data_IF_282388328681
#
_entry.id   IF_282388328681
#
_cell.length_a   1.000
_cell.length_b   1.000
_cell.length_c   1.000
_cell.angle_alpha   90.00
_cell.angle_beta   90.00
_cell.angle_gamma   90.00
#
_symmetry.space_group_name_H-M   'P 1'
#
loop_
_entity.id
_entity.type
_entity.pdbx_description
1 polymer ?
#
# COMPACT_ATOMS: atom_id res chain seq x y z
N UNK A 1 17.71 -10.19 27.93
CA UNK A 1 17.69 -11.90 28.40
C UNK A 1 16.78 -11.41 30.26
N UNK A 2 16.88 -12.21 30.57
CA UNK A 2 15.83 -12.97 32.18
C UNK A 2 15.47 -11.95 32.74
N UNK A 3 13.93 -12.30 33.05
CA UNK A 3 13.90 -13.05 34.19
C UNK A 3 14.04 -12.75 35.28
N UNK A 4 13.55 -11.37 36.19
CA UNK A 4 13.51 -11.37 37.62
C UNK A 4 12.43 -12.92 38.33
N UNK A 5 13.27 -13.39 39.47
CA UNK A 5 12.38 -14.45 40.24
C UNK A 5 11.95 -13.41 41.84
N UNK A 6 11.51 -13.77 42.82
CA UNK A 6 11.07 -13.87 44.23
C UNK A 6 11.25 -12.72 45.28
N UNK A 7 10.74 -12.94 46.66
CA UNK A 7 9.63 -13.71 46.53
C UNK A 7 9.34 -12.63 47.87
N UNK A 8 8.43 -12.88 48.51
CA UNK A 8 7.61 -12.82 49.87
C UNK A 8 8.58 -12.21 51.17
N UNK A 9 7.96 -11.09 51.66
CA UNK A 9 8.71 -10.87 53.12
C UNK A 9 7.12 -10.27 53.81
N UNK A 10 6.67 -10.97 55.01
CA UNK A 10 5.43 -10.07 56.01
C UNK A 10 6.13 -9.13 56.67
N UNK A 11 4.74 -8.89 57.59
CA UNK A 11 4.45 -8.06 58.54
C UNK A 11 5.10 -6.80 59.12
N UNK A 12 4.37 -6.02 59.50
CA UNK A 12 4.74 -4.46 60.16
C UNK A 12 3.45 -3.49 60.17
N UNK A 13 2.68 -3.80 61.49
CA UNK A 13 1.75 -3.55 62.65
C UNK A 13 1.50 -2.00 62.19
N UNK A 14 0.19 -1.69 61.97
CA UNK A 14 -0.94 -0.59 62.79
C UNK A 14 -0.67 0.82 62.44
N UNK A 15 -1.62 1.19 61.63
CA UNK A 15 -2.24 2.61 61.63
C UNK A 15 -3.59 1.91 61.80
N UNK A 16 -4.00 3.46 62.11
CA UNK A 16 -5.85 3.82 62.80
C UNK A 16 -6.17 3.91 61.51
N UNK A 17 -7.33 3.22 60.88
CA UNK A 17 -8.15 3.63 59.94
C UNK A 17 -9.51 5.10 60.90
N UNK A 18 -9.16 5.85 60.19
CA UNK A 18 -10.30 7.24 60.49
C UNK A 18 -11.02 6.56 58.96
N UNK A 19 -12.17 5.90 59.25
CA UNK A 19 -13.11 5.80 58.54
C UNK A 19 -14.31 6.83 58.00
N UNK A 20 -13.78 7.46 57.01
CA UNK A 20 -15.12 8.85 55.83
C UNK A 20 -15.06 7.82 54.80
N UNK A 21 -16.04 6.89 54.19
CA UNK A 21 -15.97 6.41 52.90
C UNK A 21 -15.97 6.80 51.31
N UNK A 22 -16.81 6.69 50.65
CA UNK A 22 -16.21 6.61 49.01
C UNK A 22 -17.77 7.11 48.91
N UNK A 23 -18.47 8.13 49.10
CA UNK A 23 -19.60 8.92 48.86
C UNK A 23 -19.76 8.78 47.18
N UNK A 24 -20.71 8.28 46.38
CA UNK A 24 -20.66 9.10 44.61
C UNK A 24 -21.55 10.18 45.37
N UNK A 25 -20.27 11.47 45.29
CA UNK A 25 -20.83 12.79 45.24
C UNK A 25 -22.05 13.29 44.15
N UNK A 26 -22.67 13.68 44.56
CA UNK A 26 -24.09 13.90 44.18
C UNK A 26 -24.03 15.61 44.06
N UNK A 27 -24.17 16.00 42.93
CA UNK A 27 -23.93 17.27 43.02
C UNK A 27 -25.73 18.50 42.30
N UNK A 28 -26.26 17.31 42.37
CA UNK A 28 -27.75 17.88 42.52
C UNK A 28 -28.69 17.62 43.11
N UNK A 29 -28.17 17.78 44.09
CA UNK A 29 -28.72 17.84 45.72
C UNK A 29 -30.57 18.59 46.21
N UNK A 30 -30.26 19.73 45.05
CA UNK A 30 -31.21 20.59 45.50
C UNK A 30 -30.81 21.70 46.74
N UNK A 31 -29.00 21.23 47.29
CA UNK A 31 -28.67 22.15 48.32
C UNK A 31 -27.68 22.46 48.01
N UNK A 32 -26.89 22.52 49.02
CA UNK A 32 -25.56 23.82 49.04
C UNK A 32 -24.41 23.02 47.70
N UNK A 33 -24.29 21.19 47.42
CA UNK A 33 -23.43 21.12 46.81
C UNK A 33 -24.17 21.39 45.20
N UNK A 34 -25.19 21.74 44.91
CA UNK A 34 -25.57 22.09 43.69
C UNK A 34 -25.39 23.51 43.62
N UNK A 35 -25.33 23.99 44.73
CA UNK A 35 -25.40 25.85 44.64
C UNK A 35 -23.51 26.27 44.16
N UNK A 36 -22.87 24.94 44.64
CA UNK A 36 -21.22 25.17 44.80
C UNK A 36 -21.18 24.90 42.98
N UNK A 37 -21.76 23.76 42.42
CA UNK A 37 -21.74 23.27 40.91
C UNK A 37 -21.99 24.50 40.18
N UNK A 38 -23.14 25.15 40.40
CA UNK A 38 -23.80 26.62 39.77
C UNK A 38 -22.68 27.53 39.93
N UNK A 39 -22.18 27.53 41.07
CA UNK A 39 -20.86 28.96 41.56
C UNK A 39 -20.06 28.52 40.38
N UNK A 40 -19.52 27.50 40.27
CA UNK A 40 -18.41 26.77 39.57
C UNK A 40 -18.32 26.98 37.68
N UNK A 41 -20.15 27.20 37.37
CA UNK A 41 -20.55 26.86 36.08
C UNK A 41 -20.38 28.61 35.78
N UNK A 42 -20.75 29.45 36.65
CA UNK A 42 -20.63 31.07 36.41
C UNK A 42 -19.04 31.49 36.44
N UNK A 43 -18.32 30.61 37.02
CA UNK A 43 -16.85 31.39 37.26
C UNK A 43 -16.39 30.47 35.91
N UNK A 44 -16.61 29.39 35.22
CA UNK A 44 -16.22 29.47 33.77
C UNK A 44 -16.48 30.34 32.72
N UNK A 45 -17.90 30.23 32.67
CA UNK A 45 -18.44 31.66 31.53
C UNK A 45 -17.50 32.62 31.80
N UNK A 46 -17.44 33.05 32.85
CA UNK A 46 -16.66 34.27 33.14
C UNK A 46 -14.97 34.10 32.63
N UNK A 47 -14.30 32.85 32.85
CA UNK A 47 -13.12 32.66 32.02
C UNK A 47 -13.53 32.39 30.76
N UNK A 48 -14.42 31.98 29.93
CA UNK A 48 -14.65 31.90 28.86
C UNK A 48 -15.01 33.36 28.34
N UNK A 49 -15.59 33.87 28.79
CA UNK A 49 -15.76 35.41 28.32
C UNK A 49 -14.32 36.45 28.12
N UNK A 50 -13.64 36.07 29.51
CA UNK A 50 -11.96 36.73 29.18
C UNK A 50 -11.45 36.38 28.30
N UNK A 51 -11.38 34.79 27.81
CA UNK A 51 -10.86 34.21 26.89
C UNK A 51 -11.23 34.36 25.46
N UNK A 52 -12.43 34.84 25.43
CA UNK A 52 -12.58 34.72 23.99
C UNK A 52 -12.29 36.36 24.08
N UNK A 53 -12.77 37.68 24.56
CA UNK A 53 -11.90 38.82 24.81
C UNK A 53 -10.56 38.83 24.79
N UNK A 54 -10.13 38.29 25.05
CA UNK A 54 -8.47 38.15 25.15
C UNK A 54 -8.17 37.67 23.65
N UNK A 55 -8.58 36.88 23.03
CA UNK A 55 -8.20 36.00 21.54
C UNK A 55 -8.81 37.03 20.48
N UNK A 56 -10.40 37.76 20.61
CA UNK A 56 -10.21 38.94 19.81
C UNK A 56 -9.47 40.16 20.47
N UNK A 57 -9.21 40.16 21.05
CA UNK A 57 -8.01 41.53 21.37
C UNK A 57 -6.58 41.18 20.44
N UNK A 58 -6.01 40.20 20.73
CA UNK A 58 -4.65 39.76 19.95
C UNK A 58 -4.92 39.43 18.30
N UNK A 59 -6.38 39.01 17.89
CA UNK A 59 -6.68 39.22 16.57
C UNK A 59 -6.74 40.43 15.81
N UNK A 60 -7.03 41.33 16.77
CA UNK A 60 -7.45 42.69 16.34
C UNK A 60 -6.12 43.40 16.40
N UNK A 61 -4.71 43.16 17.01
CA UNK A 61 -3.59 43.66 17.40
C UNK A 61 -2.77 43.29 15.91
N UNK A 62 -2.79 41.78 15.66
CA UNK A 62 -2.35 41.52 14.16
C UNK A 62 -2.17 42.51 13.35
N UNK A 63 -0.58 42.59 12.22
CA UNK A 63 -0.66 43.58 11.58
C UNK A 63 -0.79 43.54 10.04
N UNK A 64 -1.21 44.12 9.46
CA UNK A 64 -0.89 44.42 7.82
C UNK A 64 -0.02 43.26 6.83
N UNK A 65 0.95 43.44 7.94
CA UNK A 65 2.31 42.61 7.38
C UNK A 65 2.12 40.94 8.13
N UNK A 66 1.77 40.42 9.04
CA UNK A 66 1.12 39.35 9.23
C UNK A 66 0.19 38.87 8.60
N UNK A 67 -0.70 39.82 7.78
CA UNK A 67 -2.00 39.39 6.94
C UNK A 67 -1.36 39.07 5.59
N UNK A 68 0.02 39.94 5.03
CA UNK A 68 0.82 39.21 4.09
C UNK A 68 1.64 38.01 4.30
N UNK A 69 2.18 37.85 5.23
CA UNK A 69 2.47 36.86 5.20
C UNK A 69 2.00 35.32 5.07
N UNK A 70 0.81 35.77 6.03
CA UNK A 70 0.04 34.20 5.97
C UNK A 70 -0.82 33.92 4.82
N UNK A 71 -1.54 35.43 3.64
CA UNK A 71 -1.91 35.38 2.66
C UNK A 71 -0.69 34.71 1.73
N UNK A 72 0.22 35.17 1.94
CA UNK A 72 1.38 34.80 0.60
C UNK A 72 1.87 33.53 0.67
N UNK A 73 1.76 32.77 2.01
CA UNK A 73 1.84 31.34 2.23
C UNK A 73 0.55 30.51 1.70
N UNK A 74 -0.44 30.66 2.12
CA UNK A 74 -1.81 30.48 2.11
C UNK A 74 -2.34 30.42 0.33
N UNK A 75 -1.49 31.15 -0.18
CA UNK A 75 -1.77 32.00 -1.88
C UNK A 75 -0.91 30.91 -2.71
N UNK A 76 0.59 30.48 -2.17
CA UNK A 76 1.59 29.82 -2.90
C UNK A 76 1.23 28.37 -2.87
N UNK A 77 0.56 28.12 -2.02
CA UNK A 77 0.41 26.40 -1.34
C UNK A 77 -1.00 26.27 -2.25
N UNK A 78 -2.01 27.00 -2.71
CA UNK A 78 -2.97 26.70 -3.21
C UNK A 78 -3.04 26.78 -5.26
N UNK A 79 -1.86 27.83 -5.12
CA UNK A 79 -1.21 28.22 -6.74
C UNK A 79 -0.67 27.11 -7.42
N UNK A 80 -0.22 26.46 -6.20
CA UNK A 80 1.22 25.49 -6.70
C UNK A 80 0.07 24.22 -6.37
N UNK A 81 -0.58 24.23 -6.09
CA UNK A 81 -1.58 22.49 -6.09
C UNK A 81 -2.25 22.90 -7.66
N UNK A 82 -2.98 24.18 -7.85
CA UNK A 82 -3.52 24.67 -9.18
C UNK A 82 -2.68 24.48 -10.20
N UNK A 83 -1.53 24.68 -9.57
CA UNK A 83 -0.28 24.76 -11.20
C UNK A 83 -0.07 23.73 -11.62
N UNK A 84 0.36 22.92 -10.76
CA UNK A 84 1.06 20.97 -11.15
C UNK A 84 0.02 20.37 -11.23
N UNK A 85 -1.66 20.34 -10.84
CA UNK A 85 -2.60 19.21 -11.30
C UNK A 85 -3.26 19.87 -12.31
N UNK A 86 -3.02 21.79 -12.70
CA UNK A 86 -4.06 22.57 -13.88
C UNK A 86 -3.35 21.63 -15.54
N UNK A 87 -4.08 22.01 -16.06
CA UNK A 87 -4.04 21.82 -17.90
C UNK A 87 -2.62 22.35 -18.21
N UNK A 88 -1.68 22.71 -17.79
CA UNK A 88 -0.21 23.01 -18.20
C UNK A 88 0.81 22.40 -17.18
N UNK A 89 0.35 21.95 -16.38
CA UNK A 89 1.38 21.04 -15.26
C UNK A 89 1.48 19.34 -15.69
N UNK A 90 1.21 18.48 -14.51
CA UNK A 90 1.56 16.98 -15.19
C UNK A 90 0.59 16.63 -16.02
N UNK A 91 0.03 16.74 -16.25
CA UNK A 91 -1.00 15.81 -17.11
C UNK A 91 -0.82 16.25 -18.94
N UNK A 92 -0.06 17.52 -18.99
CA UNK A 92 0.52 18.43 -20.19
C UNK A 92 2.22 17.64 -20.40
N UNK A 93 2.66 18.03 -19.66
CA UNK A 93 4.19 17.05 -19.45
C UNK A 93 4.18 15.73 -19.84
N UNK A 94 3.16 14.87 -18.86
CA UNK A 94 3.35 12.90 -19.05
C UNK A 94 2.84 13.23 -20.69
N UNK A 95 1.75 14.00 -21.19
CA UNK A 95 0.88 13.98 -22.60
C UNK A 95 2.10 14.03 -23.60
N UNK A 96 3.20 14.80 -23.54
CA UNK A 96 4.06 15.50 -24.51
C UNK A 96 5.59 14.70 -24.39
N UNK A 97 5.88 13.95 -22.63
CA UNK A 97 6.86 13.24 -22.81
C UNK A 97 6.91 11.99 -23.34
N UNK A 98 5.21 11.80 -22.84
CA UNK A 98 4.69 9.85 -23.84
C UNK A 98 4.91 10.42 -25.11
N UNK A 99 4.82 11.42 -25.92
CA UNK A 99 4.43 11.47 -27.15
C UNK A 99 6.14 11.35 -27.83
N UNK A 100 7.35 11.88 -27.43
CA UNK A 100 8.42 11.94 -27.14
C UNK A 100 9.49 10.42 -27.15
N UNK A 101 8.86 9.87 -25.67
CA UNK A 101 9.27 8.77 -25.36
C UNK A 101 8.99 7.69 -26.25
N UNK A 102 7.56 6.91 -26.71
CA UNK A 102 7.08 6.37 -27.60
C UNK A 102 7.85 6.47 -28.99
N UNK A 103 8.19 7.67 -29.46
CA UNK A 103 8.85 7.84 -30.52
C UNK A 103 10.44 7.28 -30.36
N UNK A 104 11.19 7.29 -29.55
CA UNK A 104 12.48 7.20 -29.16
C UNK A 104 12.42 5.86 -28.45
N UNK A 105 11.57 5.04 -28.56
CA UNK A 105 11.74 3.94 -27.76
C UNK A 105 11.30 2.72 -28.88
N UNK A 106 10.29 3.08 -29.64
CA UNK A 106 10.18 2.64 -31.43
C UNK A 106 11.36 3.01 -32.22
N UNK A 107 12.34 3.60 -32.42
CA UNK A 107 13.24 4.06 -32.64
C UNK A 107 14.81 3.66 -32.17
N UNK A 108 14.58 2.41 -31.20
CA UNK A 108 15.60 2.28 -30.32
C UNK A 108 16.57 1.02 -31.04
N UNK A 109 17.50 1.07 -31.27
CA UNK A 109 18.41 0.24 -31.90
C UNK A 109 18.02 -1.50 -31.83
N UNK A 110 18.13 -1.48 -30.58
CA UNK A 110 18.11 -3.01 -29.63
C UNK A 110 16.97 -3.19 -29.60
N UNK A 111 15.99 -3.03 -29.98
CA UNK A 111 14.40 -3.30 -29.78
C UNK A 111 14.02 -4.65 -30.25
N UNK A 112 14.07 -4.66 -31.81
CA UNK A 112 13.59 -5.47 -32.97
C UNK A 112 15.68 -6.31 -32.49
N UNK A 113 16.13 -5.87 -32.79
CA UNK A 113 17.24 -6.82 -32.59
C UNK A 113 17.19 -7.78 -31.28
N UNK A 114 16.43 -7.85 -29.78
CA UNK A 114 16.35 -8.28 -28.96
C UNK A 114 15.04 -9.04 -29.14
N UNK A 115 13.99 -8.75 -29.82
CA UNK A 115 12.54 -8.93 -30.03
C UNK A 115 12.88 -10.35 -31.25
N UNK A 116 13.89 -10.01 -32.20
CA UNK A 116 14.36 -11.09 -33.14
C UNK A 116 14.77 -12.12 -32.61
N UNK A 117 15.78 -12.43 -31.72
CA UNK A 117 16.84 -13.20 -30.91
C UNK A 117 15.46 -13.83 -29.76
N UNK A 118 14.94 -13.47 -28.71
CA UNK A 118 13.81 -14.07 -28.27
C UNK A 118 12.95 -14.97 -29.06
N UNK A 119 12.62 -13.92 -29.87
CA UNK A 119 11.38 -14.83 -30.51
C UNK A 119 12.18 -16.06 -31.49
N UNK A 120 13.16 -16.02 -32.00
CA UNK A 120 14.26 -17.00 -32.85
C UNK A 120 14.15 -18.21 -31.88
N UNK A 121 14.63 -18.37 -30.44
CA UNK A 121 15.24 -18.89 -29.48
C UNK A 121 13.66 -19.66 -29.16
N UNK A 122 12.67 -19.16 -28.50
CA UNK A 122 11.52 -19.60 -28.73
C UNK A 122 10.60 -20.82 -29.39
N UNK A 123 10.96 -19.90 -30.53
CA UNK A 123 10.65 -20.75 -31.98
C UNK A 123 11.42 -21.77 -32.15
N UNK A 124 12.45 -21.63 -32.20
CA UNK A 124 13.66 -23.12 -32.28
C UNK A 124 13.41 -24.05 -31.14
N UNK A 125 12.88 -24.10 -29.82
CA UNK A 125 12.66 -24.67 -28.81
C UNK A 125 11.07 -24.89 -29.46
N UNK A 126 9.83 -24.61 -29.25
CA UNK A 126 8.84 -24.87 -29.74
C UNK A 126 8.58 -25.38 -30.97
N UNK A 127 9.20 -24.91 -31.93
CA UNK A 127 8.87 -25.71 -33.31
C UNK A 127 9.71 -27.71 -32.99
N UNK A 128 11.05 -27.70 -32.81
CA UNK A 128 12.10 -28.69 -32.72
C UNK A 128 10.88 -29.93 -31.31
N UNK A 129 10.05 -29.61 -30.57
CA UNK A 129 9.17 -29.86 -29.46
C UNK A 129 8.13 -30.78 -30.07
N UNK A 130 7.16 -29.73 -30.77
CA UNK A 130 6.27 -29.93 -31.23
C UNK A 130 6.46 -31.28 -32.67
N UNK A 131 7.87 -30.84 -33.52
CA UNK A 131 8.16 -31.86 -34.61
C UNK A 131 8.41 -32.99 -34.06
N UNK A 132 9.12 -33.31 -32.83
CA UNK A 132 9.58 -34.54 -32.03
C UNK A 132 7.89 -35.13 -31.71
N UNK A 133 7.47 -34.58 -31.14
CA UNK A 133 6.06 -35.08 -30.42
C UNK A 133 5.17 -35.68 -31.62
N UNK A 134 4.82 -35.19 -33.03
CA UNK A 134 4.63 -35.50 -34.02
C UNK A 134 5.05 -36.66 -34.75
N UNK A 135 5.95 -36.94 -34.48
CA UNK A 135 6.91 -38.44 -34.96
C UNK A 135 7.49 -38.92 -34.51
N UNK A 136 8.07 -38.92 -33.07
CA UNK A 136 8.23 -39.71 -32.31
C UNK A 136 7.20 -41.15 -31.64
N UNK A 137 5.88 -41.05 -31.25
CA UNK A 137 5.37 -42.03 -31.17
C UNK A 137 4.77 -42.37 -32.29
N UNK A 138 4.30 -42.36 -33.40
CA UNK A 138 4.11 -42.80 -34.63
C UNK A 138 5.06 -43.83 -34.99
N UNK A 139 6.17 -43.34 -34.79
CA UNK A 139 7.65 -43.76 -35.39
C UNK A 139 8.13 -45.04 -34.62
N UNK A 140 8.10 -44.73 -32.65
CA UNK A 140 8.18 -45.83 -31.76
C UNK A 140 6.81 -46.96 -32.08
N UNK A 141 5.34 -46.83 -32.44
CA UNK A 141 4.90 -47.83 -32.56
C UNK A 141 5.14 -49.02 -33.96
N UNK A 142 5.89 -47.94 -34.89
CA UNK A 142 6.39 -48.96 -36.15
C UNK A 142 7.46 -49.87 -35.59
N UNK A 143 8.36 -49.21 -35.44
CA UNK A 143 9.68 -49.66 -34.92
C UNK A 143 9.44 -51.27 -33.82
N UNK A 144 8.85 -50.59 -32.84
CA UNK A 144 8.16 -51.69 -31.63
C UNK A 144 7.16 -53.00 -32.56
N UNK A 145 6.24 -52.85 -33.57
CA UNK A 145 5.86 -53.62 -34.21
C UNK A 145 6.88 -54.25 -35.02
N UNK A 146 7.72 -53.82 -36.04
CA UNK A 146 9.07 -54.60 -36.46
C UNK A 146 10.06 -55.37 -35.74
N UNK A 147 10.38 -54.51 -34.55
CA UNK A 147 11.15 -54.63 -33.44
C UNK A 147 10.27 -56.52 -32.92
N UNK A 148 9.49 -56.06 -31.81
CA UNK A 148 8.74 -57.28 -31.49
C UNK A 148 8.34 -58.81 -32.85
N UNK A 149 8.25 -58.46 -33.72
CA UNK A 149 7.82 -59.58 -34.82
C UNK A 149 9.56 -60.50 -34.83
N UNK A 150 10.35 -59.64 -34.55
CA UNK A 150 11.79 -60.39 -34.98
C UNK A 150 12.17 -60.71 -33.09
N UNK A 151 11.86 -60.43 -32.29
CA UNK A 151 12.60 -60.90 -30.86
C UNK A 151 10.98 -61.97 -30.62
N UNK A 152 10.12 -61.92 -30.91
CA UNK A 152 9.88 -62.90 -30.44
C UNK A 152 9.77 -64.75 -30.69
N UNK A 153 10.95 -64.42 -31.53
CA UNK A 153 11.49 -65.73 -31.82
C UNK A 153 12.86 -66.23 -31.03
N UNK A 154 12.99 -65.33 -30.06
CA UNK A 154 13.57 -65.88 -29.24
C UNK A 154 13.93 -66.45 -27.50
N UNK A 155 13.13 -66.43 -26.46
CA UNK A 155 13.53 -65.92 -24.89
C UNK A 155 12.70 -66.43 -23.90
N UNK A 156 12.87 -66.21 -22.83
CA UNK A 156 11.96 -65.65 -21.05
C UNK A 156 12.51 -65.28 -20.23
N UNK A 157 11.87 -64.67 -19.09
CA UNK A 157 10.26 -64.41 -18.28
C UNK A 157 10.37 -63.59 -17.21
N UNK A 158 9.57 -63.93 -15.47
CA UNK A 158 8.80 -62.82 -14.85
C UNK A 158 8.47 -62.49 -13.02
N UNK A 159 8.05 -61.32 -12.46
CA UNK A 159 8.36 -60.39 -11.28
C UNK A 159 6.98 -60.01 -10.15
N UNK A 160 7.59 -58.98 -9.17
CA UNK A 160 6.70 -58.26 -8.18
C UNK A 160 6.07 -56.77 -7.23
N UNK A 161 5.53 -56.53 -6.41
CA UNK A 161 5.05 -55.14 -5.93
C UNK A 161 4.95 -54.37 -4.16
N UNK A 162 4.65 -52.98 -3.39
CA UNK A 162 4.51 -52.29 -2.30
C UNK A 162 3.78 -51.71 -1.06
N UNK A 163 3.55 -50.79 -0.27
CA UNK A 163 2.83 -50.01 0.88
C UNK A 163 3.05 -48.64 2.22
N UNK A 164 1.70 -48.01 2.92
CA UNK A 164 2.62 -46.76 3.61
C UNK A 164 1.18 -46.50 5.01
N UNK A 165 1.21 -45.19 5.28
CA UNK A 165 0.61 -44.71 7.00
C UNK A 165 0.63 -42.87 7.62
N UNK A 166 -0.23 -42.42 9.17
CA UNK A 166 -0.27 -40.86 9.10
C UNK A 166 -1.29 -40.80 10.94
N UNK A 167 -1.23 -39.14 11.66
CA UNK A 167 -1.68 -38.88 13.07
C UNK A 167 -1.68 -37.21 13.53
N UNK A 168 -2.44 -36.58 14.72
CA UNK A 168 -3.48 -35.43 14.92
C UNK A 168 -2.94 -34.77 16.80
N UNK A 169 -3.92 -33.56 16.66
CA UNK A 169 -3.63 -32.91 18.37
C UNK A 169 -5.10 -31.74 19.27
N UNK A 170 -4.97 -31.39 20.14
CA UNK A 170 -5.81 -29.96 21.32
C UNK A 170 -5.87 -28.87 21.98
N UNK A 171 -6.45 -28.04 23.07
CA UNK A 171 -5.92 -26.48 23.57
C UNK A 171 -7.33 -25.87 24.89
N UNK A 172 -7.47 -24.75 25.65
CA UNK A 172 -7.22 -24.18 27.02
C UNK A 172 -8.58 -22.93 27.42
N UNK A 173 -8.62 -22.33 28.58
CA UNK A 173 -9.41 -20.82 29.35
C UNK A 173 -9.41 -19.81 30.58
N UNK A 174 -10.12 -19.05 30.91
CA UNK A 174 -10.11 -17.76 32.09
C UNK A 174 -11.45 -16.80 32.74
N UNK A 175 -10.93 -16.16 33.69
CA UNK A 175 -11.68 -15.23 34.65
C UNK A 175 -11.86 -13.20 35.32
N UNK A 176 -12.33 -13.07 36.53
CA UNK A 176 -12.76 -11.26 36.67
C UNK A 176 -13.15 -10.99 38.38
N UNK A 177 -13.47 -9.03 38.78
CA UNK A 177 -13.91 -8.47 39.65
C UNK A 177 -14.39 -7.60 40.41
N UNK A 178 -14.92 -6.69 41.17
CA UNK A 178 -15.75 -5.61 41.85
C UNK A 178 -15.79 -4.52 43.11
N UNK A 179 -16.55 -3.40 44.01
CA UNK A 179 -16.23 -2.03 44.70
C UNK A 179 -17.44 -1.40 45.43
N UNK A 180 -18.00 -0.23 46.31
CA UNK A 180 -17.94 0.98 46.68
C UNK A 180 -18.28 1.21 48.30
N UNK A 181 -18.64 2.78 49.46
CA UNK A 181 -19.18 4.29 48.65
C UNK A 181 -18.95 4.74 50.64
N UNK A 182 -19.29 6.21 51.09
CA UNK A 182 -19.72 7.29 51.71
C UNK A 182 -19.21 8.99 52.26
N UNK A 183 -19.12 10.18 53.14
CA UNK A 183 -18.94 11.74 52.22
C UNK A 183 -18.10 12.68 53.06
N UNK A 184 -17.73 13.81 52.76
CA UNK A 184 -17.39 15.20 53.27
C UNK A 184 -17.13 16.77 52.81
N UNK A 185 -16.89 18.07 53.65
CA UNK A 185 -16.49 19.46 53.19
C UNK A 185 -15.45 19.20 51.91
N UNK A 186 -14.85 18.23 51.26
CA UNK A 186 -14.40 18.95 50.11
C UNK A 186 -15.22 18.32 49.19
N UNK A 187 -16.08 17.72 49.26
CA UNK A 187 -17.43 17.65 47.89
C UNK A 187 -17.87 18.93 47.73
N UNK A 188 -17.92 20.12 48.33
CA UNK A 188 -18.67 20.88 48.16
C UNK A 188 -17.23 21.81 47.10
N UNK A 189 -15.59 21.77 47.36
CA UNK A 189 -15.09 22.10 46.20
C UNK A 189 -15.14 21.54 45.01
N UNK A 190 -15.19 19.85 45.18
CA UNK A 190 -15.24 19.17 44.40
C UNK A 190 -16.79 18.85 43.23
N UNK A 191 -17.97 19.46 43.67
CA UNK A 191 -18.77 20.21 42.80
C UNK A 191 -18.66 21.49 42.07
N UNK A 192 -18.01 22.28 42.22
CA UNK A 192 -17.29 23.27 42.16
C UNK A 192 -16.63 23.26 41.21
N UNK A 193 -15.18 22.84 41.41
CA UNK A 193 -14.82 21.65 40.26
C UNK A 193 -15.08 21.38 39.18
N UNK A 194 -16.37 20.39 39.65
CA UNK A 194 -17.07 19.72 38.50
C UNK A 194 -17.78 20.60 37.78
N UNK A 195 -18.68 21.93 38.51
CA UNK A 195 -19.36 22.64 37.07
C UNK A 195 -18.48 23.07 36.43
N UNK A 196 -17.33 24.27 37.09
CA UNK A 196 -16.72 24.57 36.34
C UNK A 196 -15.89 23.72 34.94
N UNK A 197 -15.83 22.46 35.34
CA UNK A 197 -15.22 21.73 34.51
C UNK A 197 -16.13 21.36 33.08
N UNK A 198 -17.25 21.72 33.81
CA UNK A 198 -18.30 21.50 32.75
C UNK A 198 -19.04 22.38 31.79
N UNK A 199 -18.93 23.72 32.53
CA UNK A 199 -19.15 24.69 32.01
C UNK A 199 -17.64 25.29 30.77
N UNK A 200 -16.12 25.01 31.85
CA UNK A 200 -15.36 25.39 30.47
C UNK A 200 -15.63 24.99 29.00
N UNK A 201 -14.92 26.45 28.14
CA UNK A 201 -15.01 25.75 26.76
C UNK A 201 -13.32 26.20 26.58
N UNK A 202 -12.29 25.30 25.81
CA UNK A 202 -11.04 25.53 25.79
C UNK A 202 -11.20 26.51 24.28
N UNK A 203 -11.94 26.27 23.42
CA UNK A 203 -11.95 26.98 22.19
C UNK A 203 -12.04 28.07 22.17
N UNK A 204 -12.58 29.02 23.36
CA UNK A 204 -13.43 30.33 23.46
C UNK A 204 -12.20 31.68 23.31
N UNK A 205 -10.85 31.34 23.42
CA UNK A 205 -10.02 32.11 22.88
C UNK A 205 -10.13 32.26 21.10
N UNK A 206 -9.84 30.60 20.45
CA UNK A 206 -9.80 30.72 19.82
C UNK A 206 -10.94 31.02 18.79
N UNK A 207 -12.34 31.08 19.27
CA UNK A 207 -13.25 31.75 18.98
C UNK A 207 -13.51 32.87 18.69
N UNK A 208 -12.75 34.02 19.69
CA UNK A 208 -12.04 35.16 20.02
C UNK A 208 -10.78 35.54 19.33
N UNK A 209 -10.01 34.61 18.99
CA UNK A 209 -9.13 34.81 18.04
C UNK A 209 -9.71 34.98 16.15
N UNK A 210 -10.48 34.33 16.40
CA UNK A 210 -10.98 33.91 14.40
C UNK A 210 -11.96 35.37 14.15
N UNK A 211 -12.92 35.50 15.30
CA UNK A 211 -13.54 36.75 15.42
C UNK A 211 -12.79 38.05 15.43
N UNK A 212 -11.51 38.31 15.54
CA UNK A 212 -10.48 39.23 15.98
C UNK A 212 -10.29 39.09 14.72
N UNK A 213 -9.72 37.91 14.13
CA UNK A 213 -8.81 38.22 12.52
C UNK A 213 -9.86 38.52 11.35
N UNK A 214 -11.50 38.22 11.59
CA UNK A 214 -12.08 38.80 10.83
C UNK A 214 -12.72 40.12 10.60
N UNK A 215 -12.69 40.99 11.79
CA UNK A 215 -12.96 42.13 12.24
C UNK A 215 -11.98 42.89 11.50
N UNK A 216 -10.46 42.52 11.64
CA UNK A 216 -8.84 43.44 11.41
C UNK A 216 -8.97 43.78 9.81
N UNK A 217 -9.87 44.91 9.31
CA UNK A 217 -9.53 45.28 8.50
C UNK A 217 -8.08 45.22 7.45
N UNK A 218 -7.07 45.76 8.42
CA UNK A 218 -5.58 45.70 7.72
C UNK A 218 -4.96 44.52 7.55
N UNK A 219 -5.21 43.51 8.75
CA UNK A 219 -4.87 41.99 8.28
C UNK A 219 -5.55 41.55 7.05
N UNK A 220 -6.81 41.65 6.58
CA UNK A 220 -7.27 40.98 5.57
C UNK A 220 -7.30 41.72 4.39
N UNK A 221 -6.39 42.91 4.52
CA UNK A 221 -6.10 44.16 2.99
C UNK A 221 -4.44 44.04 3.12
N UNK A 222 -3.79 43.21 4.48
CA UNK A 222 -2.75 42.16 4.41
C UNK A 222 -3.00 40.80 3.74
N UNK A 223 -3.43 40.36 3.99
CA UNK A 223 -3.64 38.75 3.22
C UNK A 223 -4.37 38.95 1.77
N UNK A 224 -5.03 39.22 2.19
CA UNK A 224 -5.65 39.70 -0.12
C UNK A 224 -4.59 39.72 -0.70
N UNK A 225 -3.57 41.43 -0.59
CA UNK A 225 -2.37 41.57 -1.06
C UNK A 225 -1.38 40.17 -1.21
N UNK A 226 -1.10 39.58 0.09
CA UNK A 226 -0.46 38.25 -0.05
C UNK A 226 -0.76 37.30 -0.70
N UNK A 227 -1.81 36.78 -0.76
CA UNK A 227 -2.42 35.59 -1.61
C UNK A 227 -2.00 36.10 -2.56
N UNK A 228 -2.39 37.23 -3.35
CA UNK A 228 -2.61 37.54 -4.98
C UNK A 228 -0.94 37.48 -5.76
N UNK A 229 -0.20 37.70 -4.34
CA UNK A 229 1.05 37.29 -5.13
C UNK A 229 1.81 36.18 -5.03
N UNK A 230 1.47 35.52 -3.33
CA UNK A 230 1.73 33.94 -3.41
C UNK A 230 0.98 33.19 -4.42
N UNK A 231 -0.43 33.31 -4.85
CA UNK A 231 -0.88 32.35 -6.26
C UNK A 231 -0.55 32.37 -7.54
N UNK A 232 -0.68 33.86 -7.46
CA UNK A 232 0.68 34.57 -8.92
C UNK A 232 2.01 33.87 -9.12
N UNK A 233 2.32 33.28 -7.85
CA UNK A 233 4.11 32.35 -8.06
C UNK A 233 3.99 30.86 -7.45
N UNK A 234 3.18 30.54 -7.26
CA UNK A 234 2.88 29.10 -6.38
C UNK A 234 2.33 28.66 -8.21
N UNK A 235 1.81 29.17 -8.57
CA UNK A 235 0.98 28.72 -9.95
C UNK A 235 1.58 28.32 -11.06
N UNK A 236 2.80 29.46 -11.14
CA UNK A 236 3.89 29.47 -11.67
C UNK A 236 5.34 28.04 -11.58
N UNK A 237 5.32 28.28 -10.35
CA UNK A 237 6.16 27.08 -9.60
C UNK A 237 6.02 25.69 -9.90
N UNK A 238 4.54 25.23 -9.66
CA UNK A 238 4.04 24.23 -9.93
C UNK A 238 3.67 23.86 -10.98
N UNK A 239 3.33 24.75 -11.72
CA UNK A 239 3.15 24.27 -13.28
C UNK A 239 4.70 24.07 -13.75
N UNK A 240 5.66 24.47 -13.71
CA UNK A 240 7.20 24.33 -14.29
C UNK A 240 7.04 23.00 -13.65
N UNK A 241 7.54 22.87 -12.05
CA UNK A 241 7.72 21.29 -11.39
C UNK A 241 7.21 20.51 -11.71
N UNK A 242 5.47 20.53 -11.83
CA UNK A 242 4.92 19.66 -12.36
C UNK A 242 4.60 19.31 -13.62
N UNK A 243 4.89 20.22 -14.70
CA UNK A 243 5.31 19.58 -16.27
C UNK A 243 6.64 18.54 -16.20
N UNK A 244 7.56 19.14 -15.57
CA UNK A 244 8.74 18.96 -15.47
C UNK A 244 8.68 16.94 -15.03
N UNK A 245 7.83 17.00 -13.61
CA UNK A 245 7.84 15.52 -13.33
C UNK A 245 6.98 14.54 -14.16
N UNK A 246 5.87 15.23 -14.38
CA UNK A 246 4.78 14.83 -15.81
C UNK A 246 5.70 13.74 -17.35
N UNK A 247 6.69 15.09 -17.65
CA UNK A 247 7.01 14.66 -18.89
C UNK A 247 8.35 13.48 -18.43
N UNK A 248 8.73 13.65 -17.42
CA UNK A 248 9.92 12.22 -17.02
C UNK A 248 8.86 11.20 -16.83
N UNK A 249 8.02 10.86 -16.31
CA UNK A 249 6.86 9.84 -15.81
C UNK A 249 6.44 9.42 -17.33
N UNK A 250 6.06 10.26 -17.99
CA UNK A 250 5.37 9.97 -19.90
C UNK A 250 6.77 9.74 -20.48
N UNK A 251 7.83 9.68 -20.37
CA UNK A 251 8.71 9.45 -21.48
C UNK A 251 9.00 8.13 -21.19
N UNK A 252 9.26 7.95 -19.88
CA UNK A 252 10.01 6.42 -19.24
C UNK A 252 8.67 5.59 -19.42
N UNK A 253 7.96 5.99 -19.46
CA UNK A 253 6.40 4.82 -19.69
C UNK A 253 6.31 4.85 -21.38
N UNK A 254 6.23 6.25 -21.97
CA UNK A 254 6.22 6.11 -23.50
C UNK A 254 7.61 5.35 -24.55
N UNK A 255 8.35 5.40 -23.69
CA UNK A 255 9.77 5.03 -24.36
C UNK A 255 9.24 3.05 -24.00
N UNK A 256 9.06 2.59 -23.09
CA UNK A 256 8.54 1.52 -22.80
C UNK A 256 7.33 1.04 -23.80
N UNK A 257 6.44 1.57 -23.63
CA UNK A 257 5.46 0.75 -24.98
C UNK A 257 6.14 1.06 -26.11
N UNK A 258 7.11 2.24 -26.69
CA UNK A 258 7.51 1.91 -28.22
C UNK A 258 8.66 0.47 -28.13
N UNK A 259 9.35 -0.15 -27.39
CA UNK A 259 10.70 -0.33 -26.93
C UNK A 259 9.75 -1.68 -27.50
N UNK A 260 8.88 -2.19 -26.71
CA UNK A 260 7.61 -3.46 -26.59
C UNK A 260 7.02 -3.79 -28.10
N UNK A 261 6.56 -2.51 -29.06
CA UNK A 261 6.48 -2.66 -30.06
C UNK A 261 7.45 -2.80 -30.48
N UNK A 262 8.91 -2.10 -30.59
CA UNK A 262 9.55 -3.06 -31.43
C UNK A 262 10.36 -3.91 -31.46
N UNK A 263 10.11 -4.49 -29.74
CA UNK A 263 10.26 -5.61 -30.17
C UNK A 263 9.47 -6.83 -30.52
N UNK A 264 7.91 -6.76 -30.41
CA UNK A 264 7.04 -8.13 -30.99
C UNK A 264 7.11 -7.67 -32.40
N UNK A 265 6.91 -6.53 -32.90
CA UNK A 265 7.34 -5.98 -34.87
C UNK A 265 8.48 -7.28 -35.49
N UNK A 266 9.34 -7.77 -34.48
CA UNK A 266 10.55 -8.48 -35.11
C UNK A 266 10.71 -9.96 -34.31
N UNK A 267 9.80 -10.27 -33.27
CA UNK A 267 9.62 -11.08 -32.36
C UNK A 267 8.99 -12.28 -33.45
N UNK A 268 7.70 -11.88 -33.60
CA UNK A 268 6.71 -12.64 -34.53
C UNK A 268 7.34 -13.25 -35.88
N UNK A 269 8.26 -12.25 -36.48
CA UNK A 269 8.71 -12.36 -37.44
C UNK A 269 9.67 -13.46 -37.05
N UNK A 270 10.66 -13.07 -36.45
CA UNK A 270 11.74 -14.29 -36.01
C UNK A 270 11.07 -15.76 -35.38
N UNK A 271 10.54 -15.55 -34.39
CA UNK A 271 9.49 -16.80 -34.38
C UNK A 271 9.11 -17.92 -35.40
N UNK A 272 8.32 -17.26 -35.85
CA UNK A 272 7.39 -18.05 -37.60
C UNK A 272 8.32 -18.20 -38.42
N UNK A 273 10.08 -18.07 -38.16
CA UNK A 273 10.91 -18.47 -39.09
C UNK A 273 11.50 -19.86 -38.38
N UNK A 274 11.69 -19.56 -37.01
CA UNK A 274 12.60 -20.69 -36.32
C UNK A 274 11.40 -21.77 -36.11
N UNK A 275 10.76 -21.79 -35.71
CA UNK A 275 9.51 -22.78 -35.55
C UNK A 275 9.21 -23.46 -36.58
N UNK A 276 9.71 -23.01 -37.77
CA UNK A 276 9.29 -23.93 -39.40
C UNK A 276 10.56 -24.50 -39.18
N UNK A 277 11.64 -24.57 -39.33
CA UNK A 277 13.29 -24.70 -39.51
C UNK A 277 13.24 -25.66 -38.62
N UNK A 278 12.33 -25.69 -37.32
CA UNK A 278 13.46 -26.53 -36.56
C UNK A 278 11.80 -27.39 -35.95
N UNK A 279 11.06 -26.99 -36.57
CA UNK A 279 10.10 -28.27 -36.59
C UNK A 279 10.16 -29.52 -37.47
N UNK A 280 10.53 -29.43 -38.47
CA UNK A 280 10.70 -30.31 -39.65
C UNK A 280 12.34 -30.77 -39.19
N UNK A 281 13.06 -30.13 -38.73
CA UNK A 281 14.23 -31.16 -38.05
C UNK A 281 13.96 -32.12 -36.76
N UNK A 282 13.25 -31.11 -35.93
CA UNK A 282 12.30 -32.50 -34.76
C UNK A 282 11.79 -33.01 -34.87
N UNK A 283 11.30 -33.49 -36.30
CA UNK A 283 10.44 -34.51 -37.26
C UNK A 283 11.44 -35.05 -37.92
N UNK A 284 12.23 -34.94 -38.43
CA UNK A 284 13.22 -35.97 -38.85
C UNK A 284 13.79 -36.37 -37.24
N UNK A 285 14.55 -35.90 -36.28
CA UNK A 285 15.65 -36.88 -35.51
C UNK A 285 13.96 -37.47 -34.70
N UNK A 286 13.14 -37.09 -34.18
CA UNK A 286 12.27 -37.88 -33.70
C UNK A 286 11.54 -38.97 -34.41
N UNK A 287 11.57 -38.81 -35.89
CA UNK A 287 10.98 -40.58 -36.25
C UNK A 287 12.24 -41.49 -36.57
N UNK A 288 13.39 -40.97 -36.46
CA UNK A 288 15.08 -41.74 -36.48
C UNK A 288 14.86 -42.12 -35.14
N UNK A 289 14.80 -41.55 -34.43
CA UNK A 289 15.02 -41.92 -33.05
C UNK A 289 13.69 -42.91 -32.48
N UNK A 290 12.41 -42.28 -32.13
CA UNK A 290 11.31 -43.32 -32.32
C UNK A 290 11.82 -44.56 -32.85
N UNK A 291 11.37 -44.94 -34.05
CA UNK A 291 11.93 -46.07 -34.68
C UNK A 291 13.04 -47.03 -34.24
N UNK A 292 14.34 -46.24 -33.91
CA UNK A 292 14.80 -47.23 -33.54
C UNK A 292 14.91 -47.45 -31.92
N UNK A 293 14.56 -46.48 -31.21
CA UNK A 293 13.99 -47.08 -29.99
C UNK A 293 12.45 -47.69 -29.50
N UNK A 294 11.53 -47.51 -30.22
CA UNK A 294 10.68 -48.62 -30.38
C UNK A 294 11.21 -50.18 -30.78
N UNK A 295 12.12 -50.11 -31.39
CA UNK A 295 12.44 -51.62 -32.12
C UNK A 295 13.72 -51.99 -31.29
N UNK A 296 14.21 -51.70 -30.27
CA UNK A 296 14.37 -51.80 -29.59
C UNK A 296 13.95 -52.43 -28.04
N UNK A 297 12.78 -51.66 -27.89
CA UNK A 297 11.90 -51.98 -26.91
C UNK A 297 11.43 -53.48 -27.55
N UNK A 298 10.40 -53.15 -28.37
CA UNK A 298 10.04 -54.51 -28.93
C UNK A 298 10.46 -55.81 -29.19
N UNK A 299 11.99 -55.59 -29.41
CA UNK A 299 12.79 -56.78 -29.79
C UNK A 299 13.04 -57.22 -28.52
N UNK A 300 13.32 -56.42 -27.23
CA UNK A 300 13.39 -56.64 -26.31
C UNK A 300 12.35 -57.01 -25.05
N UNK A 301 11.28 -56.80 -25.37
CA UNK A 301 10.10 -56.76 -25.05
C UNK A 301 9.86 -58.46 -25.16
N UNK A 302 9.69 -58.82 -26.44
CA UNK A 302 9.33 -59.89 -27.27
C UNK A 302 10.36 -61.11 -26.92
N UNK A 303 11.50 -60.36 -26.98
CA UNK A 303 12.51 -61.73 -25.35
C UNK A 303 12.61 -61.42 -24.10
N UNK A 304 11.56 -61.32 -23.59
CA UNK A 304 11.56 -61.37 -22.00
C UNK A 304 9.74 -62.01 -21.73
N UNK A 305 8.51 -61.50 -22.62
CA UNK A 305 7.49 -61.89 -22.81
C UNK A 305 6.98 -63.57 -23.06
N UNK A 306 8.85 -64.24 -23.93
CA UNK A 306 8.57 -65.64 -23.78
C UNK A 306 8.44 -65.99 -22.17
#
# INVERSE_FOLDING_TARGET
MARVPAWIACAGLAAVALAGGCDRLDCFDGGPLERAYRAGQSEAEAANRADFDRGRADGLALSRDDGRRDGDAAGYDAGYADGYWGDAGYDAGYGAGYAAGLGDGAADPFACGDGAGAGAADGDADGYDAGWADTYGPAYDAGYGDGWAEGQQQCASYAPAPAVRRAAARAPAAVGAAPDASVDPEALAACERRGYRAARDSTAYDRGFAAGVAANRDYQAGFAAGWDAGYATGLRDGQADGYGDGWADGYDAGYADGYDAGFADCYDLAYFRAYWDAYDAGRADGADAGYADGYSDGYSDAADDC
#
